data_IF_039132619878
#
_entry.id   IF_039132619878
#
_cell.length_a   1.000
_cell.length_b   1.000
_cell.length_c   1.000
_cell.angle_alpha   90.00
_cell.angle_beta   90.00
_cell.angle_gamma   90.00
#
_symmetry.space_group_name_H-M   'P 1'
#
loop_
_entity.id
_entity.type
_entity.pdbx_description
1 polymer ?
#
# COMPACT_ATOMS: atom_id res chain seq x y z
N UNK A 1 16.81 18.54 8.36
CA UNK A 1 16.31 17.46 9.43
C UNK A 1 15.35 16.88 8.43
N UNK A 2 14.42 17.56 7.43
CA UNK A 2 13.57 16.95 6.48
C UNK A 2 13.83 16.01 5.44
N UNK A 3 14.95 16.08 5.35
CA UNK A 3 15.94 15.73 4.41
C UNK A 3 16.37 14.40 4.59
N UNK A 4 16.82 14.00 5.73
CA UNK A 4 17.37 12.83 6.12
C UNK A 4 16.54 11.71 6.14
N UNK A 5 15.50 11.74 7.20
CA UNK A 5 14.51 10.80 6.84
C UNK A 5 14.21 10.09 5.82
N UNK A 6 13.81 10.56 4.73
CA UNK A 6 13.79 10.07 3.30
C UNK A 6 14.69 9.08 2.74
N UNK A 7 15.79 9.75 3.15
CA UNK A 7 17.15 8.99 2.30
C UNK A 7 17.28 7.93 3.18
N UNK A 8 16.68 8.10 5.00
CA UNK A 8 17.03 6.48 5.34
C UNK A 8 15.78 5.86 5.45
N UNK A 9 14.50 6.13 4.66
CA UNK A 9 13.26 4.83 4.41
C UNK A 9 14.14 4.20 3.37
N UNK A 10 14.45 5.13 2.50
CA UNK A 10 14.68 4.37 1.48
C UNK A 10 15.88 3.24 1.17
N UNK A 11 16.76 3.76 2.21
CA UNK A 11 18.30 3.07 1.72
C UNK A 11 17.61 2.03 3.52
N UNK A 12 16.92 2.30 4.08
CA UNK A 12 16.35 0.84 4.86
C UNK A 12 15.89 -0.26 3.78
N UNK A 13 15.11 0.37 3.09
CA UNK A 13 14.11 -0.68 2.01
C UNK A 13 15.36 -1.17 0.81
N UNK A 14 16.00 -0.30 0.48
CA UNK A 14 17.39 -0.97 -0.35
C UNK A 14 18.21 -1.87 0.53
N UNK A 15 18.57 -1.25 1.66
CA UNK A 15 19.55 -2.10 2.47
C UNK A 15 18.63 -3.73 3.13
N UNK A 16 17.55 -3.46 3.05
CA UNK A 16 16.66 -5.16 3.37
C UNK A 16 16.53 -5.74 1.93
N UNK A 17 16.58 -5.45 0.84
CA UNK A 17 16.46 -6.15 -0.11
C UNK A 17 17.58 -6.35 -0.41
N UNK A 18 18.72 -5.94 -0.41
CA UNK A 18 20.02 -6.14 -0.53
C UNK A 18 20.68 -7.12 0.46
N UNK A 19 20.33 -6.98 1.94
CA UNK A 19 20.49 -8.43 2.77
C UNK A 19 20.10 -9.64 2.89
N UNK A 20 19.39 -9.68 1.76
CA UNK A 20 18.55 -10.73 1.47
C UNK A 20 19.23 -11.47 0.39
N UNK A 21 20.38 -10.81 -0.06
CA UNK A 21 21.19 -11.54 -0.93
C UNK A 21 23.13 -11.61 -0.65
N UNK A 22 23.10 -12.63 0.59
CA UNK A 22 23.99 -13.29 0.58
C UNK A 22 24.62 -14.33 -0.72
N UNK A 23 24.49 -14.01 -2.00
CA UNK A 23 24.52 -14.94 -3.00
C UNK A 23 25.92 -14.55 -3.68
N UNK A 24 26.57 -15.47 -4.51
CA UNK A 24 27.53 -15.73 -5.45
C UNK A 24 27.40 -14.68 -6.74
N UNK A 25 28.56 -14.50 -7.25
CA UNK A 25 28.46 -13.33 -7.96
C UNK A 25 27.58 -13.98 -9.49
N UNK A 26 26.86 -14.80 -9.68
CA UNK A 26 26.13 -15.91 -10.50
C UNK A 26 24.89 -15.69 -10.67
N UNK A 27 23.95 -14.36 -9.48
CA UNK A 27 22.78 -14.43 -9.69
C UNK A 27 22.18 -14.27 -10.73
N UNK A 28 21.06 -15.07 -11.27
CA UNK A 28 20.28 -14.98 -12.19
C UNK A 28 19.59 -13.22 -11.80
N UNK A 29 19.46 -12.29 -13.36
CA UNK A 29 18.67 -11.54 -13.40
C UNK A 29 18.23 -10.41 -14.19
N UNK A 30 17.18 -9.76 -14.42
CA UNK A 30 16.63 -9.08 -15.70
C UNK A 30 16.55 -7.93 -15.84
N UNK A 31 16.58 -7.05 -17.11
CA UNK A 31 16.76 -5.86 -17.33
C UNK A 31 15.10 -5.57 -17.89
N UNK A 32 14.19 -4.29 -17.26
CA UNK A 32 13.06 -4.59 -18.14
C UNK A 32 13.56 -3.33 -18.80
N UNK A 33 12.83 -2.64 -19.83
CA UNK A 33 12.35 -1.71 -20.53
C UNK A 33 11.34 -1.40 -21.38
N UNK A 34 10.34 -0.57 -20.46
CA UNK A 34 9.18 -0.73 -21.18
C UNK A 34 8.17 0.72 -21.51
N UNK A 35 8.04 1.49 -22.15
CA UNK A 35 7.31 2.16 -22.69
C UNK A 35 5.78 2.36 -22.43
N UNK A 36 5.39 3.24 -21.62
CA UNK A 36 3.75 2.95 -21.50
C UNK A 36 3.15 3.98 -21.77
N UNK A 37 1.14 3.96 -22.15
CA UNK A 37 0.30 4.96 -22.49
C UNK A 37 -0.74 4.30 -20.88
N UNK A 38 -1.15 5.81 -20.50
CA UNK A 38 -2.63 5.26 -19.74
C UNK A 38 -3.36 6.43 -20.23
N UNK A 39 -4.33 6.12 -19.22
CA UNK A 39 -5.81 7.24 -19.16
C UNK A 39 -6.35 7.08 -17.86
N UNK A 40 -6.70 8.01 -17.57
CA UNK A 40 -7.44 8.51 -16.15
C UNK A 40 -8.37 7.55 -16.24
N UNK A 41 -8.75 7.18 -15.00
CA UNK A 41 -10.34 6.33 -14.74
C UNK A 41 -11.27 7.44 -14.19
N UNK A 42 -10.90 8.52 -13.40
CA UNK A 42 -11.64 10.14 -13.29
C UNK A 42 -11.76 10.74 -14.07
N UNK A 43 -11.67 10.59 -15.54
CA UNK A 43 -11.66 11.74 -16.25
C UNK A 43 -13.05 12.25 -16.31
N UNK A 44 -14.48 12.00 -16.35
CA UNK A 44 -15.42 12.53 -16.23
C UNK A 44 -15.64 13.36 -14.88
N UNK A 45 -14.63 13.83 -13.97
CA UNK A 45 -15.22 13.71 -12.80
C UNK A 45 -14.68 15.18 -12.70
N UNK A 46 -15.56 16.50 -12.56
CA UNK A 46 -14.95 18.04 -13.18
C UNK A 46 -13.28 18.52 -12.58
N UNK A 47 -13.09 18.30 -12.10
CA UNK A 47 -11.66 18.35 -11.45
C UNK A 47 -10.81 17.75 -12.21
N UNK A 48 -10.61 16.65 -12.89
CA UNK A 48 -10.04 16.37 -14.15
C UNK A 48 -9.74 16.76 -14.86
N UNK A 49 -11.36 17.12 -15.76
CA UNK A 49 -11.78 17.71 -16.82
C UNK A 49 -11.42 19.21 -16.90
N UNK A 50 -11.39 19.63 -16.31
CA UNK A 50 -10.88 21.12 -15.81
C UNK A 50 -9.17 21.20 -16.23
N UNK A 51 -8.60 20.34 -15.59
CA UNK A 51 -6.93 20.00 -15.66
C UNK A 51 -6.92 19.43 -17.20
N UNK A 52 -7.57 18.73 -17.91
CA UNK A 52 -7.40 18.59 -19.27
C UNK A 52 -6.71 17.16 -18.88
N UNK A 53 -7.21 16.09 -17.68
CA UNK A 53 -6.50 14.86 -17.54
C UNK A 53 -7.16 13.57 -18.55
N UNK A 54 -6.61 13.68 -19.59
CA UNK A 54 -7.20 12.21 -20.74
C UNK A 54 -6.38 11.24 -20.66
N UNK A 55 -5.20 11.37 -21.34
CA UNK A 55 -4.30 10.67 -21.06
C UNK A 55 -2.57 10.71 -20.60
N UNK A 56 -1.38 9.84 -20.08
CA UNK A 56 -0.44 10.29 -19.87
C UNK A 56 0.60 9.11 -20.79
N UNK A 57 1.54 9.34 -20.17
CA UNK A 57 3.17 8.61 -21.35
C UNK A 57 4.19 8.41 -20.44
N UNK A 58 4.87 7.37 -20.48
CA UNK A 58 5.71 7.05 -19.51
C UNK A 58 7.16 6.10 -20.16
N UNK A 59 7.46 5.75 -18.96
CA UNK A 59 8.52 4.48 -19.17
C UNK A 59 9.05 3.76 -17.97
N UNK A 60 8.38 2.78 -17.96
CA UNK A 60 9.11 1.45 -16.99
C UNK A 60 9.92 1.29 -16.95
N UNK A 61 11.11 0.99 -15.87
CA UNK A 61 12.43 0.68 -15.95
C UNK A 61 12.49 -0.71 -15.14
N UNK A 62 13.13 -1.72 -15.15
CA UNK A 62 12.73 -3.01 -13.53
C UNK A 62 13.59 -3.76 -13.72
N UNK A 63 14.71 -3.96 -12.95
CA UNK A 63 15.10 -5.33 -12.55
C UNK A 63 14.48 -6.34 -11.73
N UNK A 64 14.98 -7.37 -12.39
CA UNK A 64 14.31 -8.60 -12.03
C UNK A 64 14.58 -9.60 -11.68
N UNK A 65 14.53 -10.38 -10.62
CA UNK A 65 15.15 -11.54 -9.69
C UNK A 65 14.24 -12.66 -9.79
N UNK A 66 14.32 -13.30 -11.03
CA UNK A 66 13.79 -14.69 -11.00
C UNK A 66 13.93 -15.48 -10.11
N UNK A 67 13.15 -16.22 -9.79
CA UNK A 67 12.61 -17.19 -8.55
C UNK A 67 14.26 -18.29 -8.63
N UNK A 68 15.13 -18.24 -7.78
CA UNK A 68 16.09 -19.81 -7.96
C UNK A 68 15.45 -21.11 -7.66
N UNK A 69 14.26 -21.39 -7.00
CA UNK A 69 13.46 -22.15 -6.78
C UNK A 69 13.80 -22.29 -5.09
N UNK A 70 15.09 -21.94 -4.64
CA UNK A 70 15.10 -22.54 -3.02
C UNK A 70 14.69 -21.49 -2.31
N UNK A 71 13.61 -20.82 -2.00
CA UNK A 71 12.85 -20.21 -1.13
C UNK A 71 11.55 -20.63 -1.46
N UNK A 72 10.97 -21.22 0.20
CA UNK A 72 9.73 -21.62 -0.15
C UNK A 72 8.78 -21.15 -0.39
N UNK A 73 8.45 -19.73 0.04
CA UNK A 73 7.34 -18.63 -0.14
C UNK A 73 7.54 -18.55 -1.84
N UNK A 74 8.23 -18.50 -2.67
CA UNK A 74 8.51 -18.59 -4.04
C UNK A 74 7.63 -19.27 -4.71
N UNK A 75 7.95 -21.06 -3.96
CA UNK A 75 7.59 -21.97 -4.90
C UNK A 75 5.97 -21.82 -4.63
N UNK A 76 5.74 -21.42 -3.27
CA UNK A 76 4.10 -21.12 -2.82
C UNK A 76 3.47 -20.48 -4.11
N UNK A 77 4.21 -19.55 -4.43
CA UNK A 77 3.62 -18.28 -5.62
C UNK A 77 3.94 -18.68 -6.90
N UNK A 78 4.31 -19.93 -7.02
CA UNK A 78 4.63 -21.10 -8.23
C UNK A 78 5.75 -19.94 -8.80
N UNK A 79 6.91 -20.41 -7.92
CA UNK A 79 8.19 -19.49 -8.86
C UNK A 79 8.45 -17.80 -8.55
N UNK A 80 7.37 -17.59 -8.22
CA UNK A 80 7.13 -15.96 -8.27
C UNK A 80 8.68 -15.15 -8.57
N UNK A 81 8.49 -14.21 -9.42
CA UNK A 81 10.46 -13.34 -9.76
C UNK A 81 9.95 -11.89 -8.24
N UNK A 82 10.58 -11.54 -8.17
CA UNK A 82 10.45 -10.27 -7.41
C UNK A 82 10.98 -9.14 -8.37
N UNK A 83 10.89 -7.93 -8.25
CA UNK A 83 11.83 -7.43 -8.87
C UNK A 83 11.64 -5.43 -8.31
N UNK A 84 12.59 -4.89 -9.11
CA UNK A 84 12.37 -3.24 -8.33
C UNK A 84 12.05 -2.72 -9.48
N UNK A 85 11.09 -2.01 -9.89
CA UNK A 85 10.79 -0.63 -10.39
C UNK A 85 10.92 0.67 -10.14
N UNK A 86 11.60 0.54 -11.64
CA UNK A 86 11.48 2.44 -11.50
C UNK A 86 10.75 3.47 -12.73
N UNK A 87 9.26 4.00 -12.72
CA UNK A 87 8.48 4.50 -13.54
C UNK A 87 8.82 5.84 -13.20
N UNK A 88 9.30 6.50 -14.47
CA UNK A 88 8.98 7.74 -14.79
C UNK A 88 7.67 8.12 -15.49
N UNK A 89 6.63 9.53 -14.85
CA UNK A 89 5.38 9.63 -15.74
C UNK A 89 5.50 11.02 -16.05
N UNK A 90 4.65 11.24 -17.30
CA UNK A 90 4.08 12.54 -17.29
C UNK A 90 3.37 12.70 -17.61
N UNK A 91 2.32 13.50 -16.58
CA UNK A 91 0.69 13.66 -16.84
C UNK A 91 0.32 14.10 -18.28
N UNK A 92 1.48 14.83 -18.86
CA UNK A 92 0.53 15.19 -19.73
C UNK A 92 -0.21 16.78 -19.81
N UNK A 93 0.05 16.84 -18.71
CA UNK A 93 -0.60 18.15 -17.58
C UNK A 93 -0.05 19.42 -17.18
N UNK A 94 0.55 20.80 -17.87
CA UNK A 94 1.15 21.27 -17.26
C UNK A 94 0.70 21.50 -15.72
N UNK A 95 -0.21 21.26 -15.21
CA UNK A 95 -0.82 21.40 -14.19
C UNK A 95 -0.29 20.16 -12.94
N UNK A 96 -0.15 19.20 -13.71
CA UNK A 96 0.26 17.95 -12.74
C UNK A 96 1.64 18.19 -13.11
N UNK A 97 2.66 18.22 -14.04
CA UNK A 97 3.95 18.37 -14.29
C UNK A 97 4.41 16.91 -14.80
N UNK A 98 5.43 16.43 -14.00
CA UNK A 98 5.88 15.25 -14.16
C UNK A 98 5.82 14.43 -12.97
N UNK A 99 6.10 12.89 -12.64
CA UNK A 99 6.50 11.85 -11.64
C UNK A 99 7.32 10.76 -11.89
N UNK A 100 8.21 10.53 -11.21
CA UNK A 100 9.06 9.62 -10.74
C UNK A 100 8.35 8.15 -9.56
N UNK A 101 8.17 6.91 -9.70
CA UNK A 101 7.55 6.21 -8.66
C UNK A 101 8.68 4.91 -8.98
N UNK A 102 9.45 4.78 -7.26
CA UNK A 102 10.40 3.61 -7.28
C UNK A 102 9.35 2.78 -6.64
N UNK A 103 9.30 1.45 -6.56
CA UNK A 103 8.49 0.26 -6.31
C UNK A 103 9.05 -0.67 -6.53
N UNK A 104 9.33 -1.76 -5.49
CA UNK A 104 9.49 -3.47 -5.38
C UNK A 104 8.04 -3.95 -5.79
N UNK A 105 7.92 -5.00 -6.68
CA UNK A 105 7.20 -5.77 -7.44
C UNK A 105 7.20 -6.84 -7.47
N UNK A 106 6.01 -7.69 -7.08
CA UNK A 106 5.93 -9.70 -7.33
C UNK A 106 5.00 -10.19 -8.84
N UNK A 107 5.66 -11.09 -9.28
CA UNK A 107 5.34 -11.63 -10.54
C UNK A 107 4.89 -12.75 -10.27
N UNK A 108 3.60 -13.41 -10.32
CA UNK A 108 3.34 -14.53 -9.88
C UNK A 108 3.06 -15.22 -11.22
N UNK A 109 3.40 -16.05 -11.74
CA UNK A 109 3.54 -16.87 -13.10
C UNK A 109 1.56 -17.67 -12.74
N UNK A 110 0.80 -16.92 -13.77
CA UNK A 110 -0.47 -18.12 -14.15
C UNK A 110 -0.15 -19.23 -14.92
N UNK A 111 0.68 -18.49 -15.88
CA UNK A 111 0.89 -19.54 -17.18
C UNK A 111 2.61 -19.46 -17.21
N UNK A 112 3.48 -20.73 -17.57
CA UNK A 112 4.93 -20.84 -17.76
C UNK A 112 5.28 -21.74 -18.65
N UNK A 113 5.51 -21.42 -19.91
CA UNK A 113 6.58 -22.61 -20.83
C UNK A 113 7.20 -22.14 -21.18
N UNK A 114 8.37 -22.53 -22.29
CA UNK A 114 9.01 -22.65 -22.39
C UNK A 114 9.40 -20.98 -23.11
N UNK A 115 8.24 -20.78 -23.94
CA UNK A 115 8.84 -19.54 -25.08
C UNK A 115 7.38 -18.36 -23.97
N UNK A 116 6.57 -18.72 -23.28
CA UNK A 116 5.62 -17.83 -23.21
C UNK A 116 5.42 -17.61 -21.73
N UNK A 117 5.34 -16.94 -21.25
CA UNK A 117 5.05 -16.47 -19.40
C UNK A 117 3.64 -15.75 -19.35
N UNK A 118 2.84 -15.90 -18.62
CA UNK A 118 1.88 -14.80 -18.31
C UNK A 118 1.73 -14.59 -16.71
N UNK A 119 1.75 -13.56 -16.31
CA UNK A 119 1.95 -12.91 -14.70
C UNK A 119 1.12 -12.40 -14.12
N UNK A 120 0.29 -12.61 -13.01
CA UNK A 120 -0.30 -11.35 -11.96
C UNK A 120 1.01 -10.85 -11.54
N UNK A 121 0.96 -9.16 -11.48
CA UNK A 121 1.90 -8.13 -10.86
C UNK A 121 1.25 -7.30 -9.88
N UNK A 122 1.75 -7.53 -8.78
CA UNK A 122 1.16 -6.53 -7.92
C UNK A 122 2.82 -5.53 -7.37
N UNK A 123 2.45 -4.52 -7.12
CA UNK A 123 3.68 -3.39 -6.59
C UNK A 123 3.37 -2.38 -5.86
N UNK A 124 3.94 -2.40 -4.89
CA UNK A 124 3.58 -0.51 -4.20
C UNK A 124 4.85 0.02 -3.72
N UNK A 125 4.79 1.10 -3.41
CA UNK A 125 6.28 1.73 -3.41
C UNK A 125 5.94 3.57 -3.17
N UNK A 126 6.86 4.00 -3.68
CA UNK A 126 6.83 5.64 -3.31
C UNK A 126 6.85 6.50 -4.92
N UNK A 127 6.24 7.07 -4.92
CA UNK A 127 6.28 8.57 -5.71
C UNK A 127 6.15 10.01 -5.46
N UNK A 128 7.26 10.57 -6.05
CA UNK A 128 7.74 11.98 -6.12
C UNK A 128 6.73 12.55 -7.40
N UNK A 129 6.21 13.52 -7.20
CA UNK A 129 5.91 14.48 -8.36
C UNK A 129 6.34 15.69 -8.25
N UNK A 130 6.62 16.38 -9.29
CA UNK A 130 7.12 17.87 -9.34
C UNK A 130 6.02 18.99 -9.30
N UNK A 131 5.13 19.04 -9.54
CA UNK A 131 4.36 19.98 -9.61
C UNK A 131 3.26 19.30 -8.41
N UNK A 132 2.28 20.19 -7.47
CA UNK A 132 1.45 19.99 -6.29
C UNK A 132 1.03 21.62 -6.49
N UNK A 133 -0.43 21.43 -5.93
CA UNK A 133 -1.17 22.19 -5.29
C UNK A 133 -0.53 23.56 -4.68
N UNK A 134 0.15 23.26 -3.80
CA UNK A 134 0.98 24.25 -3.01
C UNK A 134 1.97 25.00 -3.94
N UNK A 135 2.59 24.21 -5.26
CA UNK A 135 3.72 24.77 -5.86
C UNK A 135 2.85 25.68 -6.76
N UNK A 136 2.02 25.20 -7.22
CA UNK A 136 1.05 26.01 -8.20
C UNK A 136 0.20 27.41 -7.50
N UNK A 137 0.25 27.34 -6.36
CA UNK A 137 -0.53 28.85 -5.19
C UNK A 137 0.77 29.23 -5.18
N UNK A 138 2.17 29.10 -4.83
CA UNK A 138 3.41 29.73 -4.72
C UNK A 138 3.28 30.48 -6.22
N UNK A 139 3.23 30.52 -7.27
CA UNK A 139 3.63 31.11 -8.50
C UNK A 139 2.70 31.89 -8.81
N UNK A 140 1.26 31.55 -8.31
CA UNK A 140 0.26 32.76 -8.53
C UNK A 140 -0.80 32.60 -7.21
N UNK A 141 -0.20 33.34 -6.42
CA UNK A 141 -1.36 33.50 -4.92
C UNK A 141 -3.23 33.91 -5.06
N UNK A 142 -2.98 34.53 -6.33
CA UNK A 142 -4.35 35.46 -6.62
C UNK A 142 -5.51 34.33 -7.22
N UNK A 143 -5.14 33.11 -7.83
CA UNK A 143 -5.26 32.34 -8.49
C UNK A 143 -6.56 31.19 -7.32
N UNK A 144 -6.37 31.39 -6.18
CA UNK A 144 -6.96 31.42 -5.40
C UNK A 144 -8.12 31.63 -4.90
N UNK A 145 -8.93 32.78 -5.48
CA UNK A 145 -9.81 34.03 -5.07
C UNK A 145 -10.46 33.60 -6.59
N UNK A 146 -9.70 32.98 -7.63
CA UNK A 146 -10.53 32.75 -8.69
C UNK A 146 -10.98 31.64 -9.00
N UNK A 147 -12.81 30.89 -8.68
CA UNK A 147 -13.40 29.69 -8.92
C UNK A 147 -13.29 29.34 -10.75
N UNK A 148 -12.71 30.15 -11.34
CA UNK A 148 -12.27 29.18 -12.69
C UNK A 148 -11.17 29.24 -12.63
N UNK A 149 -9.99 29.29 -11.65
CA UNK A 149 -8.84 29.00 -11.54
C UNK A 149 -8.33 27.76 -11.61
N UNK A 150 -7.89 26.61 -12.29
CA UNK A 150 -7.27 25.37 -12.76
C UNK A 150 -6.39 25.16 -12.21
N UNK A 151 -6.78 24.31 -10.24
CA UNK A 151 -5.49 24.21 -9.56
C UNK A 151 -5.80 22.46 -9.29
N UNK A 152 -3.88 22.11 -8.99
CA UNK A 152 -3.71 20.65 -9.05
C UNK A 152 -4.85 20.19 -7.52
N UNK A 153 -5.98 19.91 -7.97
CA UNK A 153 -6.17 19.31 -6.87
C UNK A 153 -6.37 17.81 -6.36
N UNK A 154 -5.31 17.18 -7.31
CA UNK A 154 -4.55 15.64 -7.61
C UNK A 154 -3.66 15.10 -6.53
N UNK A 155 -3.10 16.49 -5.92
CA UNK A 155 -1.41 15.97 -5.49
C UNK A 155 -1.59 17.71 -4.56
N UNK A 156 -1.82 17.30 -2.87
CA UNK A 156 -1.28 18.20 -1.89
C UNK A 156 0.10 18.59 -1.75
N UNK A 157 1.04 17.17 -2.15
CA UNK A 157 2.58 16.69 -1.78
C UNK A 157 3.20 16.44 -2.56
N UNK A 158 4.58 16.53 -2.58
CA UNK A 158 5.50 15.84 -3.53
C UNK A 158 5.69 14.59 -3.41
N UNK A 159 5.36 14.31 -2.24
CA UNK A 159 5.58 12.50 -1.94
C UNK A 159 4.32 11.67 -1.95
N UNK A 160 4.46 10.64 -2.66
CA UNK A 160 3.28 10.13 -2.55
C UNK A 160 3.59 8.20 -2.42
N UNK A 161 2.26 7.58 -1.89
CA UNK A 161 2.65 6.46 -2.03
C UNK A 161 2.06 6.02 -3.74
N UNK A 162 3.09 4.97 -4.28
CA UNK A 162 2.42 3.98 -5.61
C UNK A 162 2.14 3.02 -5.45
N UNK A 163 1.07 2.64 -5.77
CA UNK A 163 -0.08 1.19 -5.65
C UNK A 163 -0.33 0.59 -7.23
N UNK A 164 0.40 -0.40 -7.86
CA UNK A 164 0.01 -1.01 -8.53
C UNK A 164 -0.26 -2.69 -8.52
N UNK A 165 -1.15 -3.00 -9.44
CA UNK A 165 -1.92 -4.36 -9.82
C UNK A 165 -2.01 -4.56 -11.39
N UNK A 166 -2.04 -6.02 -12.08
CA UNK A 166 -2.08 -6.03 -13.84
C UNK A 166 -1.34 -7.55 -13.94
N UNK A 167 -2.04 -7.44 -14.93
CA UNK A 167 -0.87 -8.53 -15.41
C UNK A 167 0.19 -8.51 -16.84
N UNK A 168 0.71 -9.35 -17.07
CA UNK A 168 1.77 -9.33 -17.94
C UNK A 168 2.05 -10.32 -18.60
N UNK A 169 2.47 -10.19 -19.54
CA UNK A 169 2.90 -11.39 -21.12
C UNK A 169 4.26 -11.14 -21.45
N UNK A 170 5.33 -12.16 -21.28
CA UNK A 170 6.48 -12.29 -21.57
C UNK A 170 6.86 -13.48 -22.83
N UNK A 171 6.98 -13.02 -23.84
CA UNK A 171 7.20 -14.06 -25.18
C UNK A 171 9.07 -13.97 -25.25
N UNK A 172 9.39 -15.07 -25.14
CA UNK A 172 10.80 -15.98 -25.07
C UNK A 172 11.39 -16.15 -26.73
N UNK A 173 11.90 -15.11 -27.33
CA UNK A 173 12.60 -15.06 -28.30
C UNK A 173 13.72 -15.83 -28.52
N UNK A 174 14.47 -16.24 -27.55
CA UNK A 174 15.46 -16.86 -26.94
C UNK A 174 15.61 -16.87 -25.64
N UNK A 175 16.91 -17.81 -24.77
CA UNK A 175 17.02 -17.89 -23.73
C UNK A 175 17.37 -16.50 -22.90
N UNK A 176 17.79 -15.52 -23.10
CA UNK A 176 17.90 -14.05 -22.58
C UNK A 176 17.10 -13.27 -23.04
N UNK A 177 16.41 -13.33 -24.25
CA UNK A 177 15.71 -11.81 -24.38
C UNK A 177 13.89 -12.02 -24.96
N UNK A 178 13.27 -11.75 -24.22
CA UNK A 178 11.70 -11.59 -24.32
C UNK A 178 10.72 -10.54 -24.84
N UNK A 179 10.26 -10.64 -25.67
CA UNK A 179 8.79 -9.39 -26.11
C UNK A 179 8.27 -9.50 -24.67
N UNK A 180 7.71 -8.22 -24.02
CA UNK A 180 6.75 -8.14 -22.95
C UNK A 180 5.91 -7.20 -23.39
N UNK A 181 4.42 -7.48 -22.82
CA UNK A 181 3.37 -6.53 -22.48
C UNK A 181 3.07 -6.60 -21.53
N UNK A 182 2.48 -5.64 -21.08
CA UNK A 182 1.78 -5.08 -19.64
C UNK A 182 0.65 -4.80 -19.71
N UNK A 183 -0.81 -4.54 -18.92
CA UNK A 183 -1.50 -3.94 -18.77
C UNK A 183 -1.71 -4.30 -17.15
N UNK A 184 -2.37 -2.84 -16.58
CA UNK A 184 -2.74 -2.60 -15.47
C UNK A 184 -3.07 -1.72 -15.06
N UNK A 185 -2.95 -1.22 -13.70
CA UNK A 185 -3.93 0.11 -12.78
C UNK A 185 -2.84 0.24 -11.70
N UNK A 186 -2.60 2.00 -11.65
CA UNK A 186 -1.85 2.15 -10.77
C UNK A 186 -2.68 3.31 -10.23
N UNK A 187 -2.46 3.67 -8.60
CA UNK A 187 -2.73 4.41 -8.05
C UNK A 187 -1.91 5.44 -7.24
N UNK A 188 -1.85 6.53 -7.38
CA UNK A 188 -0.99 7.28 -6.96
C UNK A 188 -1.19 8.43 -5.81
N UNK A 189 -1.05 8.33 -4.45
CA UNK A 189 -1.94 9.38 -3.54
C UNK A 189 -1.16 9.79 -2.16
N UNK A 190 -1.23 10.54 -1.41
CA UNK A 190 -0.62 11.18 -0.11
C UNK A 190 -1.50 10.34 1.40
N UNK A 191 -2.19 9.82 0.78
CA UNK A 191 -3.22 9.26 2.03
C UNK A 191 -3.70 10.15 2.76
N UNK A 192 -4.14 11.45 2.51
CA UNK A 192 -4.11 12.45 3.24
C UNK A 192 -3.60 13.33 4.22
N UNK A 193 -2.34 12.73 3.94
CA UNK A 193 -1.28 13.45 4.93
C UNK A 193 -0.95 14.80 4.44
N UNK A 194 -1.13 15.36 3.37
CA UNK A 194 -1.74 16.70 3.14
C UNK A 194 -3.11 16.48 1.95
N UNK A 195 -3.43 17.95 2.01
CA UNK A 195 -4.57 18.27 1.29
C UNK A 195 -4.40 19.40 0.23
N UNK A 196 -4.90 19.74 -0.85
CA UNK A 196 -5.30 18.48 -1.03
C UNK A 196 -5.48 17.17 -2.01
N UNK A 197 -5.90 15.69 -1.80
CA UNK A 197 -5.41 14.40 -2.16
C UNK A 197 -6.88 13.41 -2.95
N UNK A 198 -7.22 13.98 -4.23
CA UNK A 198 -8.29 13.87 -4.91
C UNK A 198 -7.05 11.93 -5.73
N UNK A 199 -6.11 11.95 -5.43
CA UNK A 199 -4.97 11.22 -5.85
C UNK A 199 -4.99 10.82 -7.17
N UNK A 200 -4.25 10.06 -7.92
CA UNK A 200 -4.78 9.65 -9.81
C UNK A 200 -4.87 7.93 -10.08
N UNK A 201 -5.97 7.83 -10.65
CA UNK A 201 -6.17 6.56 -10.52
C UNK A 201 -5.75 6.31 -12.48
N UNK A 202 -4.93 5.34 -12.33
CA UNK A 202 -4.99 5.02 -14.19
C UNK A 202 -4.73 4.04 -14.55
N UNK A 203 -5.64 3.63 -15.48
CA UNK A 203 -5.10 2.27 -16.41
C UNK A 203 -4.57 2.53 -17.34
N UNK A 204 -3.01 1.74 -17.33
CA UNK A 204 -2.11 1.75 -18.29
C UNK A 204 -1.92 0.46 -19.34
N UNK A 205 -1.78 0.62 -20.20
CA UNK A 205 -1.17 -0.69 -20.92
C UNK A 205 0.60 -0.08 -21.75
N UNK A 206 1.38 -1.05 -21.69
CA UNK A 206 2.73 -0.52 -22.72
C UNK A 206 3.39 -2.21 -23.23
N UNK A 207 4.30 -1.99 -23.94
CA UNK A 207 5.03 -3.05 -24.83
C UNK A 207 6.82 -2.76 -24.52
N UNK A 208 7.39 -3.50 -24.62
CA UNK A 208 8.86 -3.54 -23.97
C UNK A 208 9.68 -5.32 -24.38
N UNK A 209 11.07 -4.86 -23.55
CA UNK A 209 11.85 -5.54 -23.90
C UNK A 209 12.46 -6.66 -22.64
N UNK A 210 12.54 -7.69 -22.04
CA UNK A 210 13.45 -8.06 -21.24
C UNK A 210 14.55 -8.41 -21.34
N UNK A 211 15.80 -8.44 -21.15
CA UNK A 211 17.09 -8.61 -21.05
C UNK A 211 17.13 -9.41 -19.94
N UNK A 212 17.68 -11.27 -19.77
CA UNK A 212 17.80 -11.72 -19.10
C UNK A 212 19.19 -12.15 -18.97
N UNK A 213 20.02 -11.75 -18.20
CA UNK A 213 21.63 -12.05 -18.03
C UNK A 213 21.87 -13.41 -16.61
N UNK A 214 22.82 -14.04 -16.49
CA UNK A 214 23.50 -14.94 -16.33
C UNK A 214 22.17 -16.12 -15.49
N UNK A 215 21.93 -16.68 -16.96
CA UNK A 215 20.70 -17.44 -17.05
C UNK A 215 21.09 -19.14 -17.02
N UNK A 216 21.53 -20.03 -15.84
CA UNK A 216 21.87 -21.33 -16.41
C UNK A 216 20.56 -21.84 -16.50
N UNK A 217 20.88 -22.91 -16.72
CA UNK A 217 20.19 -24.55 -16.78
C UNK A 217 20.24 -25.01 -15.62
N UNK A 218 19.27 -24.90 -14.86
CA UNK A 218 19.70 -25.68 -13.25
C UNK A 218 18.06 -25.98 -13.01
N UNK A 219 18.27 -27.58 -13.21
CA UNK A 219 17.27 -28.12 -12.52
C UNK A 219 17.55 -28.66 -10.95
N UNK A 220 16.72 -27.64 -10.11
CA UNK A 220 16.67 -27.89 -8.83
C UNK A 220 15.84 -28.79 -8.39
N UNK A 221 15.72 -29.88 -7.70
CA UNK A 221 14.89 -30.41 -6.70
C UNK A 221 13.75 -29.58 -5.85
N UNK A 222 12.81 -29.87 -5.77
CA UNK A 222 11.87 -29.06 -5.08
C UNK A 222 12.08 -28.99 -3.57
N UNK A 223 12.46 -27.90 -3.01
CA UNK A 223 12.47 -27.91 -1.37
C UNK A 223 11.32 -28.81 -0.72
N UNK A 224 11.49 -29.27 -0.27
CA UNK A 224 10.44 -29.48 1.15
C UNK A 224 9.97 -29.00 2.41
N UNK A 225 8.83 -28.53 2.18
CA UNK A 225 8.50 -26.87 2.80
C UNK A 225 8.29 -27.54 4.65
N UNK A 226 9.23 -27.06 5.32
CA UNK A 226 8.78 -27.29 6.97
C UNK A 226 7.72 -26.40 7.17
N UNK A 227 7.24 -27.83 8.35
CA UNK A 227 5.83 -27.56 9.09
C UNK A 227 6.17 -26.24 9.69
N UNK A 228 5.17 -25.86 9.92
CA UNK A 228 5.44 -23.98 10.77
C UNK A 228 4.99 -24.84 11.93
N UNK A 229 6.04 -24.01 12.73
CA UNK A 229 6.38 -24.61 14.31
C UNK A 229 4.88 -23.86 14.99
N UNK A 230 4.10 -23.33 14.69
CA UNK A 230 2.52 -22.92 15.09
C UNK A 230 0.76 -22.84 14.19
N UNK A 231 0.64 -23.23 14.37
CA UNK A 231 -0.92 -23.11 14.34
C UNK A 231 -1.59 -21.89 14.11
N UNK A 232 -1.50 -21.49 16.10
CA UNK A 232 -2.07 -19.55 15.83
C UNK A 232 -0.58 -18.89 16.38
N UNK A 233 -0.97 -17.57 16.20
CA UNK A 233 -0.13 -16.56 16.90
C UNK A 233 -0.83 -15.48 17.06
N UNK A 234 -0.69 -14.34 18.46
CA UNK A 234 -1.25 -13.12 18.44
C UNK A 234 -0.22 -11.84 18.26
N UNK A 235 -0.80 -11.20 17.31
CA UNK A 235 -0.03 -9.57 17.13
C UNK A 235 -0.70 -8.99 17.71
N UNK A 236 0.08 -8.01 18.18
CA UNK A 236 0.21 -7.00 18.99
C UNK A 236 0.76 -5.79 18.20
N UNK A 237 0.15 -4.75 17.74
CA UNK A 237 0.60 -3.71 16.95
C UNK A 237 -0.20 -2.29 17.59
N UNK A 238 1.20 -1.51 17.68
CA UNK A 238 0.49 0.16 18.01
C UNK A 238 1.54 0.79 16.66
N UNK A 239 0.68 1.87 16.10
CA UNK A 239 0.96 2.11 14.77
C UNK A 239 0.33 4.10 15.31
N UNK A 240 1.20 4.80 14.12
CA UNK A 240 0.96 6.19 14.41
C UNK A 240 1.08 6.88 12.91
N UNK A 241 0.64 8.12 12.49
CA UNK A 241 0.87 8.61 11.27
C UNK A 241 0.42 10.58 11.46
N UNK A 242 0.04 10.78 10.67
CA UNK A 242 -0.29 12.29 10.41
C UNK A 242 -1.59 12.64 9.10
N UNK A 243 -3.31 12.83 9.54
CA UNK A 243 -3.94 13.44 8.95
C UNK A 243 -3.88 14.95 9.15
N UNK A 244 -4.39 15.20 7.76
CA UNK A 244 -5.04 16.85 7.71
C UNK A 244 -6.15 16.69 7.36
N UNK A 245 -7.29 17.09 8.08
CA UNK A 245 -8.61 17.46 7.49
C UNK A 245 -8.97 18.21 6.31
N UNK A 246 -8.24 19.40 6.12
CA UNK A 246 -8.39 20.26 4.96
C UNK A 246 -7.25 20.94 4.94
N UNK A 247 -7.08 21.74 3.93
CA UNK A 247 -5.86 22.66 3.51
C UNK A 247 -5.42 23.49 4.41
N UNK A 248 -6.19 24.29 4.77
CA UNK A 248 -6.12 25.03 6.29
C UNK A 248 -5.63 24.78 7.36
N UNK A 249 -5.58 23.88 7.51
CA UNK A 249 -5.45 23.07 8.88
C UNK A 249 -4.17 22.60 8.92
N UNK A 250 -3.47 22.30 10.23
CA UNK A 250 -2.34 21.72 10.27
C UNK A 250 -2.62 19.91 10.51
N UNK A 251 -1.51 19.26 10.46
CA UNK A 251 -1.49 18.21 10.45
C UNK A 251 -1.72 17.89 12.02
N UNK A 252 -2.70 16.47 12.46
CA UNK A 252 -3.20 16.49 13.75
C UNK A 252 -2.66 14.48 13.74
N UNK A 253 -2.16 14.27 14.99
CA UNK A 253 -2.13 13.15 15.26
C UNK A 253 -3.06 12.04 15.14
N UNK A 254 -2.80 10.73 13.92
CA UNK A 254 -3.65 9.72 14.30
C UNK A 254 -2.82 8.39 14.96
N UNK A 255 -3.38 7.35 15.73
CA UNK A 255 -2.72 6.28 16.41
C UNK A 255 -3.39 5.11 16.21
N UNK A 256 -2.91 3.95 16.13
CA UNK A 256 -3.97 2.95 16.46
C UNK A 256 -3.47 1.85 17.03
N UNK A 257 -4.21 0.78 17.79
CA UNK A 257 -3.58 0.26 18.45
C UNK A 257 -4.76 -1.57 17.56
N UNK A 258 -3.81 -2.36 17.57
CA UNK A 258 -4.43 -3.88 17.19
C UNK A 258 -4.06 -4.78 17.67
N UNK A 259 -5.18 -5.51 18.11
CA UNK A 259 -4.38 -7.04 18.95
C UNK A 259 -5.74 -8.18 18.27
N UNK A 260 -4.94 -9.18 17.88
CA UNK A 260 -5.44 -9.78 16.78
C UNK A 260 -4.78 -11.26 16.66
N UNK A 261 -5.50 -12.42 16.96
CA UNK A 261 -5.24 -13.99 16.79
C UNK A 261 -5.00 -14.38 14.93
N UNK A 262 -4.01 -15.12 14.60
CA UNK A 262 -4.14 -15.45 13.46
C UNK A 262 -4.17 -16.70 13.71
N UNK A 263 -4.46 -18.35 12.88
CA UNK A 263 -4.73 -19.08 12.35
C UNK A 263 -3.98 -19.33 11.57
N UNK A 264 -2.68 -19.79 11.01
CA UNK A 264 -1.38 -20.80 10.05
C UNK A 264 -2.48 -21.62 9.36
N UNK A 265 -3.31 -20.79 8.33
CA UNK A 265 -4.01 -21.88 7.12
C UNK A 265 -2.53 -23.16 6.92
N UNK A 266 -1.62 -21.85 5.85
CA UNK A 266 -0.34 -23.18 5.71
C UNK A 266 0.62 -22.02 5.88
N UNK A 267 1.98 -22.08 5.35
CA UNK A 267 3.07 -21.36 5.24
C UNK A 267 3.66 -20.16 4.51
N UNK A 268 2.64 -19.69 4.18
CA UNK A 268 1.84 -18.37 3.05
C UNK A 268 1.09 -17.72 3.25
N UNK A 269 -0.39 -18.14 4.01
CA UNK A 269 -1.73 -17.68 4.38
C UNK A 269 -1.87 -17.68 5.70
N UNK A 270 -1.94 -16.88 6.50
CA UNK A 270 -2.94 -16.66 7.59
C UNK A 270 -4.45 -15.97 7.51
N UNK A 271 -5.52 -16.13 8.78
CA UNK A 271 -6.32 -16.10 8.79
C UNK A 271 -6.72 -15.70 9.85
N UNK A 272 -7.26 -14.85 10.98
CA UNK A 272 -7.65 -14.34 11.57
C UNK A 272 -9.10 -13.31 12.13
N UNK A 273 -8.79 -12.98 13.33
CA UNK A 273 -9.53 -11.86 13.80
C UNK A 273 -8.87 -10.95 15.17
N UNK A 274 -9.27 -9.75 14.76
CA UNK A 274 -8.61 -8.81 16.34
C UNK A 274 -9.53 -7.71 16.23
N UNK A 275 -9.41 -7.46 17.03
CA UNK A 275 -9.54 -5.66 18.03
C UNK A 275 -8.79 -4.54 17.67
N UNK A 276 -9.51 -3.64 17.08
CA UNK A 276 -8.97 -2.30 16.50
C UNK A 276 -9.28 -0.91 17.38
N UNK A 277 -8.17 -0.33 18.20
CA UNK A 277 -8.79 0.90 18.64
C UNK A 277 -8.33 2.10 17.70
N UNK A 278 -8.61 3.04 17.27
CA UNK A 278 -8.49 4.33 16.58
C UNK A 278 -8.09 5.76 16.99
N UNK A 279 -7.39 6.69 17.45
CA UNK A 279 -7.28 7.74 17.58
C UNK A 279 -7.04 8.63 16.43
N UNK A 280 -8.30 9.69 15.92
CA UNK A 280 -7.89 10.78 15.06
C UNK A 280 -8.00 11.89 15.70
N UNK A 281 -6.86 12.64 15.68
CA UNK A 281 -6.87 13.87 16.51
C UNK A 281 -7.58 15.15 15.50
N UNK A 282 -8.41 15.04 14.26
CA UNK A 282 -8.63 15.78 12.97
C UNK A 282 -10.25 15.61 13.26
N UNK A 283 -10.79 15.01 14.14
CA UNK A 283 -12.26 14.61 14.22
C UNK A 283 -13.20 15.97 14.27
N UNK A 284 -12.46 16.28 15.13
CA UNK A 284 -13.42 17.73 15.73
C UNK A 284 -12.68 18.83 14.66
N UNK A 285 -11.94 18.98 13.90
CA UNK A 285 -11.56 19.92 12.65
C UNK A 285 -11.94 19.41 11.26
N UNK A 286 -12.78 18.69 11.25
CA UNK A 286 -14.05 18.46 9.91
C UNK A 286 -15.12 19.69 9.80
N UNK A 287 -15.30 19.89 11.10
CA UNK A 287 -16.57 20.64 11.36
C UNK A 287 -16.51 22.08 10.90
N UNK A 288 -15.63 22.51 10.33
CA UNK A 288 -15.49 23.18 8.90
C UNK A 288 -15.84 23.40 8.33
N UNK A 289 -16.34 22.06 7.36
CA UNK A 289 -17.22 21.82 6.54
C UNK A 289 -18.22 21.60 7.02
N UNK A 290 -19.27 22.93 6.49
CA UNK A 290 -20.72 22.43 7.09
C UNK A 290 -21.52 21.35 7.37
N UNK A 291 -21.26 19.90 7.08
CA UNK A 291 -21.47 18.18 7.40
C UNK A 291 -21.65 18.35 8.58
N UNK A 292 -20.77 18.82 9.97
CA UNK A 292 -20.61 18.42 10.91
C UNK A 292 -21.24 19.40 12.04
N UNK A 293 -21.62 19.31 13.03
CA UNK A 293 -22.54 20.03 14.08
C UNK A 293 -21.14 20.93 14.67
N UNK A 294 -21.76 21.68 14.74
CA UNK A 294 -20.75 23.19 15.35
C UNK A 294 -20.64 23.64 16.70
N UNK A 295 -22.12 22.84 16.83
CA UNK A 295 -22.79 23.11 18.37
C UNK A 295 -22.28 22.48 19.72
N UNK A 296 -21.24 21.55 19.32
CA UNK A 296 -20.90 20.12 19.84
C UNK A 296 -19.45 20.43 20.38
N UNK A 297 -19.14 19.92 21.88
CA UNK A 297 -17.96 20.38 22.51
C UNK A 297 -17.40 18.79 22.12
N UNK A 298 -16.62 19.20 21.60
CA UNK A 298 -15.70 17.34 21.11
C UNK A 298 -14.86 17.20 22.05
N UNK A 299 -15.29 15.75 22.87
CA UNK A 299 -13.83 15.08 23.67
C UNK A 299 -13.30 14.33 23.24
N UNK A 300 -12.40 13.86 24.15
CA UNK A 300 -11.40 12.57 23.47
C UNK A 300 -12.26 11.35 23.25
N UNK A 301 -13.15 11.19 23.73
CA UNK A 301 -13.80 9.87 23.57
C UNK A 301 -14.32 9.87 21.93
N UNK A 302 -14.94 11.15 21.37
CA UNK A 302 -15.31 11.68 19.83
C UNK A 302 -14.40 11.66 18.99
N UNK A 303 -12.91 11.14 19.68
CA UNK A 303 -11.67 10.93 18.66
C UNK A 303 -11.35 9.84 18.39
N UNK A 304 -12.28 8.69 19.69
CA UNK A 304 -11.61 7.08 19.57
C UNK A 304 -12.93 6.44 18.80
N UNK A 305 -12.33 5.76 18.22
CA UNK A 305 -13.38 4.32 17.39
C UNK A 305 -13.03 3.05 18.02
N UNK A 306 -13.42 2.24 18.04
CA UNK A 306 -13.11 0.58 18.14
C UNK A 306 -13.68 -0.16 17.44
N UNK A 307 -13.12 -1.31 16.43
CA UNK A 307 -13.81 -2.31 15.77
C UNK A 307 -13.15 -3.56 15.98
N UNK A 308 -13.97 -4.59 15.04
CA UNK A 308 -13.48 -5.81 15.12
C UNK A 308 -13.03 -6.05 13.46
N UNK A 309 -11.72 -6.84 13.09
CA UNK A 309 -11.60 -6.97 11.75
C UNK A 309 -11.27 -8.58 11.48
N UNK A 310 -11.81 -8.37 10.48
CA UNK A 310 -11.16 -10.23 9.72
C UNK A 310 -9.70 -9.78 9.11
N UNK A 311 -8.64 -10.60 10.03
CA UNK A 311 -7.11 -10.45 9.49
C UNK A 311 -6.81 -11.22 8.20
N UNK A 312 -6.23 -10.83 7.60
CA UNK A 312 -5.50 -11.75 6.32
C UNK A 312 -3.66 -11.38 6.49
N UNK A 313 -3.46 -12.24 6.27
CA UNK A 313 -2.05 -11.95 6.35
C UNK A 313 -0.87 -13.06 5.32
N UNK A 314 -0.69 -12.59 4.44
CA UNK A 314 -0.07 -13.15 3.12
C UNK A 314 2.28 -13.13 3.18
N UNK A 315 2.79 -14.39 3.62
CA UNK A 315 3.74 -14.13 4.20
C UNK A 315 4.82 -14.36 3.12
N UNK A 316 5.47 -13.46 2.28
CA UNK A 316 6.57 -13.32 1.16
C UNK A 316 7.78 -13.33 2.29
N UNK A 317 8.45 -14.39 3.17
CA UNK A 317 9.42 -14.68 3.51
C UNK A 317 9.68 -13.60 5.00
N UNK A 318 10.30 -12.52 4.92
CA UNK A 318 10.42 -11.55 5.31
C UNK A 318 9.31 -10.57 5.99
N UNK A 319 8.86 -10.17 4.22
CA UNK A 319 7.51 -9.41 4.58
C UNK A 319 6.32 -10.07 4.62
N UNK A 320 5.21 -9.28 5.39
CA UNK A 320 4.07 -10.10 5.00
C UNK A 320 2.90 -8.78 4.80
N UNK A 321 2.25 -9.35 3.88
CA UNK A 321 1.43 -8.35 3.56
C UNK A 321 -0.30 -8.53 4.13
N UNK A 322 -0.35 -7.61 4.59
CA UNK A 322 -1.66 -7.63 5.34
C UNK A 322 -3.01 -6.68 4.68
N UNK A 323 -4.12 -7.93 4.70
CA UNK A 323 -5.47 -7.26 4.51
C UNK A 323 -6.62 -7.35 5.15
N UNK A 324 -6.93 -6.44 6.11
CA UNK A 324 -7.86 -6.68 7.35
C UNK A 324 -8.84 -5.59 6.33
N UNK A 325 -10.23 -6.44 6.82
CA UNK A 325 -11.58 -6.08 6.52
C UNK A 325 -11.94 -6.13 8.70
N UNK A 326 -12.79 -4.46 8.72
CA UNK A 326 -13.30 -4.21 10.06
C UNK A 326 -14.94 -3.25 9.99
N UNK A 327 -15.59 -3.92 10.99
CA UNK A 327 -16.59 -3.18 11.37
C UNK A 327 -16.39 -2.31 12.71
N UNK A 328 -16.93 -1.12 12.43
CA UNK A 328 -17.06 -0.55 13.89
C UNK A 328 -17.95 -0.92 14.62
N UNK A 329 -17.62 -0.85 15.64
CA UNK A 329 -18.73 -1.21 17.02
C UNK A 329 -18.56 -0.25 18.21
N UNK A 330 -17.94 0.77 18.22
CA UNK A 330 -18.02 2.68 18.81
C UNK A 330 -17.17 3.50 17.43
N UNK A 331 -18.55 4.10 17.03
CA UNK A 331 -17.75 4.80 15.93
C UNK A 331 -18.92 6.48 16.25
N UNK A 332 -18.48 7.47 17.37
CA UNK A 332 -19.22 8.58 18.05
C UNK A 332 -19.10 9.66 16.16
N UNK A 333 -18.01 9.56 16.05
CA UNK A 333 -18.50 11.03 14.47
C UNK A 333 -19.44 10.40 14.04
N UNK A 334 -20.61 9.45 13.50
CA UNK A 334 -21.84 9.34 13.45
C UNK A 334 -22.52 9.70 13.26
N UNK A 335 -22.85 10.52 15.19
CA UNK A 335 -23.87 11.30 15.59
C UNK A 335 -23.72 12.61 15.72
N UNK A 336 -22.33 13.19 15.02
CA UNK A 336 -22.19 14.62 14.80
C UNK A 336 -22.12 15.12 13.83
N UNK A 337 -22.68 14.17 12.58
CA UNK A 337 -23.14 14.66 11.34
C UNK A 337 -24.69 14.87 11.50
N UNK A 338 -24.58 16.59 10.83
CA UNK A 338 -25.63 16.94 10.87
C UNK A 338 -27.05 16.53 9.69
N UNK A 339 -27.26 15.46 9.81
CA UNK A 339 -28.74 14.89 9.05
C UNK A 339 -29.65 15.67 8.42
N UNK A 340 -29.77 16.81 9.10
CA UNK A 340 -30.42 17.96 8.39
C UNK A 340 -30.25 19.11 7.90
N UNK A 341 -28.92 18.77 7.42
CA UNK A 341 -28.14 19.94 6.31
C UNK A 341 -28.59 20.53 4.91
N UNK A 342 -29.44 21.81 4.80
CA UNK A 342 -30.12 22.02 3.89
C UNK A 342 -29.84 21.51 2.62
N UNK A 343 -28.47 21.59 2.06
CA UNK A 343 -27.74 21.09 0.82
C UNK A 343 -27.68 19.80 0.95
N UNK A 344 -26.75 19.14 2.15
CA UNK A 344 -25.98 17.63 2.55
C UNK A 344 -26.96 16.81 3.35
N UNK A 345 -27.96 17.19 3.68
CA UNK A 345 -28.08 16.17 4.73
C UNK A 345 -29.17 15.44 3.95
N UNK A 346 -29.38 13.85 4.14
CA UNK A 346 -30.36 13.48 3.84
C UNK A 346 -30.79 12.44 4.44
N UNK A 347 -31.47 13.10 5.71
CA UNK A 347 -32.43 12.38 6.86
C UNK A 347 -31.36 10.86 7.55
N UNK A 348 -32.40 10.79 8.29
CA UNK A 348 -31.87 8.92 8.97
C UNK A 348 -31.23 8.11 7.78
N UNK A 349 -30.05 8.00 8.47
CA UNK A 349 -28.88 7.30 6.97
C UNK A 349 -28.92 5.72 8.18
N UNK A 350 -29.07 4.98 6.86
CA UNK A 350 -29.09 2.98 7.20
C UNK A 350 -27.97 2.81 7.84
N UNK A 351 -27.67 1.43 8.14
CA UNK A 351 -26.63 1.34 9.37
C UNK A 351 -25.33 1.29 7.88
N UNK A 352 -25.93 0.81 7.18
CA UNK A 352 -24.77 0.34 5.56
C UNK A 352 -24.57 1.82 4.53
N UNK A 353 -25.07 2.70 4.61
CA UNK A 353 -24.91 3.99 4.05
C UNK A 353 -23.24 4.28 3.99
N UNK A 354 -22.63 4.74 3.13
CA UNK A 354 -21.76 5.30 2.74
C UNK A 354 -21.45 6.30 1.95
N UNK A 355 -21.10 8.03 2.66
CA UNK A 355 -21.52 9.04 2.01
C UNK A 355 -20.03 9.54 1.24
N UNK A 356 -19.82 9.54 0.21
CA UNK A 356 -18.87 9.84 -0.89
C UNK A 356 -18.36 11.42 -0.02
N UNK A 357 -19.67 12.20 0.32
CA UNK A 357 -19.53 13.90 -0.12
C UNK A 357 -19.02 14.00 1.39
N UNK A 358 -19.77 12.80 2.63
CA UNK A 358 -19.01 13.47 4.09
C UNK A 358 -17.72 13.25 4.28
N UNK A 359 -17.42 12.38 3.53
CA UNK A 359 -15.79 11.93 4.11
C UNK A 359 -15.60 10.62 5.16
N UNK A 360 -14.74 10.12 5.50
CA UNK A 360 -14.32 8.85 5.84
C UNK A 360 -14.34 8.41 7.01
N UNK A 361 -15.35 9.28 7.94
CA UNK A 361 -15.35 9.67 9.32
C UNK A 361 -17.01 8.62 9.50
N UNK A 362 -17.41 8.52 8.44
CA UNK A 362 -18.69 7.91 8.85
C UNK A 362 -19.01 6.72 8.33
N UNK A 363 -18.14 6.01 7.74
CA UNK A 363 -18.51 4.38 7.21
C UNK A 363 -18.54 3.72 8.46
N UNK A 364 -19.43 2.60 8.53
CA UNK A 364 -19.32 1.58 9.61
C UNK A 364 -18.70 0.24 9.65
N UNK A 365 -17.60 0.30 8.54
CA UNK A 365 -16.58 -0.21 7.90
C UNK A 365 -15.00 0.18 7.44
N UNK A 366 -14.00 -0.25 7.80
CA UNK A 366 -13.07 -0.04 7.47
C UNK A 366 -12.06 -1.66 7.00
N UNK A 367 -10.85 -1.02 6.30
CA UNK A 367 -10.29 -1.67 5.54
C UNK A 367 -9.21 -1.48 5.44
N UNK A 368 -8.08 -1.66 6.45
CA UNK A 368 -6.63 -1.40 6.50
C UNK A 368 -5.78 -2.64 5.42
N UNK A 369 -4.94 -2.14 4.74
CA UNK A 369 -4.07 -2.52 3.97
C UNK A 369 -2.80 -2.26 4.10
N UNK A 370 -1.30 -3.32 4.11
CA UNK A 370 -0.13 -2.72 4.28
C UNK A 370 0.58 -4.00 4.02
N UNK A 371 1.84 -3.56 4.50
CA UNK A 371 3.18 -4.45 5.00
C UNK A 371 3.65 -4.87 6.14
N UNK A 372 3.84 -5.45 7.08
CA UNK A 372 4.59 -5.64 7.81
C UNK A 372 6.25 -6.00 7.56
N UNK A 373 7.51 -5.63 7.76
CA UNK A 373 8.56 -5.96 7.91
C UNK A 373 9.29 -6.53 8.85
N UNK A 374 9.88 -7.99 9.38
CA UNK A 374 10.11 -8.73 10.14
C UNK A 374 11.79 -8.44 10.33
N UNK A 375 11.60 -7.34 11.57
CA UNK A 375 13.14 -7.04 11.62
C UNK A 375 14.04 -7.91 12.86
N UNK A 376 13.26 -8.34 13.95
CA UNK A 376 13.78 -9.66 14.87
C UNK A 376 12.85 -10.93 14.50
N UNK A 377 13.14 -11.71 15.31
CA UNK A 377 12.45 -12.98 15.64
C UNK A 377 10.73 -12.85 15.65
N UNK A 378 10.34 -12.11 16.30
CA UNK A 378 9.10 -11.47 16.77
C UNK A 378 8.70 -10.33 16.00
N UNK A 379 9.62 -9.16 16.40
CA UNK A 379 9.35 -8.07 16.09
C UNK A 379 9.26 -7.47 15.21
N UNK A 380 8.24 -6.33 14.61
CA UNK A 380 8.26 -6.27 13.54
C UNK A 380 7.93 -4.56 12.85
N UNK A 381 8.24 -4.04 11.93
CA UNK A 381 7.68 -2.65 11.37
C UNK A 381 6.41 -2.70 10.42
N UNK A 382 5.76 -2.35 10.99
CA UNK A 382 4.31 -1.74 9.53
C UNK A 382 3.92 -0.90 8.92
N UNK A 383 3.92 -0.73 8.32
CA UNK A 383 3.48 0.80 7.35
C UNK A 383 2.10 0.46 6.63
N UNK A 384 0.89 0.59 6.68
CA UNK A 384 -0.18 0.81 6.67
C UNK A 384 -1.20 1.91 5.71
N UNK A 385 -2.12 1.67 5.38
CA UNK A 385 -2.89 2.79 4.84
C UNK A 385 -4.50 2.23 5.59
N UNK A 386 -5.34 3.33 6.36
CA UNK A 386 -6.53 2.69 6.88
C UNK A 386 -8.01 3.31 5.83
N UNK A 387 -8.65 2.62 4.77
CA UNK A 387 -9.14 3.53 3.54
C UNK A 387 -10.90 3.43 4.27
N UNK A 388 -12.13 4.10 4.17
CA UNK A 388 -13.12 3.31 3.43
C UNK A 388 -13.62 3.13 2.72
N UNK A 389 -13.70 2.07 1.90
CA UNK A 389 -13.62 1.93 -0.11
C UNK A 389 -12.69 2.21 -0.31
N UNK A 390 -13.02 3.33 -0.96
CA UNK A 390 -12.10 3.54 -2.00
C UNK A 390 -11.14 5.14 -1.43
N UNK A 391 -11.91 5.87 -0.59
CA UNK A 391 -11.52 6.74 0.34
C UNK A 391 -10.55 6.33 1.29
N UNK A 392 -8.99 6.77 1.41
CA UNK A 392 -8.07 6.68 1.78
C UNK A 392 -8.56 7.55 2.51
N UNK A 393 -8.61 6.95 4.57
CA UNK A 393 -8.38 7.92 5.70
C UNK A 393 -7.21 8.58 6.03
N UNK A 394 -6.12 7.46 6.39
CA UNK A 394 -4.70 7.94 6.57
C UNK A 394 -3.69 6.67 5.97
N UNK A 395 -2.59 6.89 6.49
CA UNK A 395 -1.45 6.00 6.14
C UNK A 395 -0.99 6.66 8.01
N UNK A 396 -0.47 5.10 8.37
CA UNK A 396 0.06 4.54 9.64
C UNK A 396 1.37 3.99 9.48
N UNK A 397 1.99 4.10 10.67
CA UNK A 397 3.78 3.32 10.33
C UNK A 397 3.80 2.84 12.12
N UNK A 398 3.94 1.56 12.31
CA UNK A 398 4.24 0.80 13.65
C UNK A 398 5.15 -0.09 13.80
N UNK A 399 5.00 -0.19 15.39
CA UNK A 399 5.67 -1.09 15.60
C UNK A 399 4.83 -2.49 16.18
N UNK A 400 5.04 -3.44 16.16
CA UNK A 400 4.24 -4.85 16.10
C UNK A 400 5.11 -6.26 16.86
N UNK A 401 4.70 -7.03 17.47
CA UNK A 401 4.94 -8.07 18.79
C UNK A 401 4.35 -9.28 17.91
N UNK A 402 4.99 -10.49 17.68
CA UNK A 402 3.97 -11.51 17.11
C UNK A 402 4.40 -12.41 18.75
N UNK A 403 3.01 -13.31 18.96
CA UNK A 403 3.27 -14.17 20.02
C UNK A 403 2.88 -15.19 19.39
N UNK A 404 3.41 -16.19 18.72
CA UNK A 404 3.39 -17.55 18.43
C UNK A 404 3.05 -18.62 19.63
N UNK A 405 2.15 -19.22 19.65
CA UNK A 405 1.41 -20.23 19.91
C UNK A 405 2.35 -21.69 19.68
N UNK A 406 3.20 -22.08 20.01
CA UNK A 406 4.22 -23.20 20.08
C UNK A 406 3.68 -24.28 20.01
N UNK A 407 3.74 -25.30 19.58
CA UNK A 407 2.79 -27.01 19.52
C UNK A 407 4.24 -27.19 20.94
N UNK A 408 3.72 -27.68 21.42
CA UNK A 408 4.99 -28.36 22.86
C UNK A 408 5.38 -29.68 22.46
N UNK A 409 7.01 -29.06 22.17
CA UNK A 409 7.63 -30.46 21.75
C UNK A 409 7.43 -31.28 22.91
N UNK A 410 7.33 -32.85 22.15
CA UNK A 410 7.52 -33.69 22.85
C UNK A 410 8.48 -34.24 23.08
N UNK A 411 9.86 -33.54 23.41
CA UNK A 411 11.33 -33.80 23.99
C UNK A 411 11.16 -33.35 25.12
N UNK A 412 11.22 -34.36 26.15
CA UNK A 412 11.21 -33.84 27.97
C UNK A 412 12.69 -33.22 27.93
N UNK A 413 12.19 -31.78 28.27
CA UNK A 413 13.33 -30.97 28.59
C UNK A 413 13.55 -29.89 28.07
N UNK A 414 12.97 -29.07 27.34
CA UNK A 414 13.49 -28.09 26.80
C UNK A 414 11.71 -27.40 26.91
N UNK A 415 12.43 -26.49 28.58
CA UNK A 415 11.25 -25.23 28.89
C UNK A 415 11.39 -24.12 28.34
N UNK A 416 11.99 -23.75 26.83
CA UNK A 416 12.28 -22.60 26.19
C UNK A 416 10.95 -22.16 26.08
N UNK A 417 9.74 -21.21 26.85
CA UNK A 417 9.00 -20.83 25.74
C UNK A 417 9.11 -20.08 24.27
N UNK A 418 10.69 -19.06 24.10
CA UNK A 418 10.88 -18.54 22.92
C UNK A 418 12.04 -19.55 22.29
N UNK A 419 11.67 -20.58 21.26
CA UNK A 419 12.51 -21.01 20.37
C UNK A 419 12.29 -19.93 19.18
N UNK A 420 13.66 -19.63 19.01
CA UNK A 420 14.27 -18.90 17.58
C UNK A 420 13.85 -19.97 16.41
N UNK A 421 13.20 -18.77 15.88
CA UNK A 421 12.38 -19.59 14.61
C UNK A 421 13.72 -19.11 13.67
N UNK A 422 15.01 -18.97 13.96
CA UNK A 422 15.65 -18.53 12.47
C UNK A 422 15.73 -18.89 11.35
N UNK A 423 15.42 -19.98 10.88
CA UNK A 423 15.63 -20.68 9.95
C UNK A 423 14.71 -20.67 8.70
N UNK A 424 13.11 -20.71 9.20
CA UNK A 424 12.15 -21.27 8.50
C UNK A 424 11.51 -20.08 6.99
N UNK A 425 12.52 -19.11 7.54
CA UNK A 425 12.63 -18.30 6.31
C UNK A 425 13.35 -17.66 5.58
N UNK A 426 14.44 -18.31 5.86
CA UNK A 426 16.01 -18.21 5.25
C UNK A 426 15.90 -18.62 3.87
#
# INVERSE_FOLDING_TARGET
>A
MKRISLFLLATMLFTTFASAQNQSANDRFAIKVQPFFGTYLDKNNHHFEKLGLVNLSGMNLGIEFPSDQQRPWQQYLNNSTLGIGLSVIDWNSKYMGKAIAMYPYLLIPAVRTEQFHFNVKVAGGLGYVNETWYTQEMKDPDRYFDDTAMTNNVFGCHLNAYLSAGVNANYYVNRNVALHGEFGYFHMSNGRTCMPNLGANILYGGVGVIATFNNPVVEKEPIQFPDLPYKWALNITGAAGAHRAWMEYPRYLISSFHAGAVYSVNNWYGVGAGLDVFYNGAIDKNTGRSLYRQDIDYTFSDKVRAGVALNNEFRLGIVTAIVDWGVYLYNPSRNYYDCNHPIYGYGKRPLFYDNEDAGTDEAFHYIRFGMKYRVWDNLYLQASAKTHLHICEYVEFGVGYQIPFLKKSNRKGDNRIFHHTKDWWK
#
